data_IF_403048503676
#
_entry.id   IF_403048503676
#
_cell.length_a   1.000
_cell.length_b   1.000
_cell.length_c   1.000
_cell.angle_alpha   90.00
_cell.angle_beta   90.00
_cell.angle_gamma   90.00
#
_symmetry.space_group_name_H-M   'P 1'
#
loop_
_entity.id
_entity.type
_entity.pdbx_description
1 polymer ?
#
# COMPACT_ATOMS: atom_id res chain seq x y z
N UNK A 1 16.02 -6.55 7.42
CA UNK A 1 15.50 -6.70 8.98
C UNK A 1 14.69 -5.36 9.36
N UNK A 2 15.86 -4.30 9.50
CA UNK A 2 14.73 -3.20 10.20
C UNK A 2 13.48 -2.45 9.00
N UNK A 3 13.63 -2.72 7.58
CA UNK A 3 13.24 -1.94 6.56
C UNK A 3 11.53 -2.82 6.91
N UNK A 4 11.89 -4.33 6.57
CA UNK A 4 10.91 -5.13 6.83
C UNK A 4 9.97 -4.72 7.55
N UNK A 5 10.73 -4.78 9.08
CA UNK A 5 10.08 -4.47 10.33
C UNK A 5 9.19 -3.12 10.28
N UNK A 6 9.62 -2.15 10.29
CA UNK A 6 8.99 -0.80 9.62
C UNK A 6 7.89 -0.42 8.65
N UNK A 7 7.66 -1.35 7.86
CA UNK A 7 6.78 -1.44 6.78
C UNK A 7 5.34 -2.29 7.77
N UNK A 8 6.14 -3.01 8.16
CA UNK A 8 4.74 -3.84 8.63
C UNK A 8 4.11 -3.18 9.97
N UNK A 9 5.14 -2.26 10.75
CA UNK A 9 4.47 -1.96 11.91
C UNK A 9 3.45 -0.64 11.17
N UNK A 10 3.79 0.11 10.62
CA UNK A 10 3.11 1.26 9.61
C UNK A 10 1.76 0.59 9.07
N UNK A 11 2.43 -0.62 8.18
CA UNK A 11 0.76 -1.03 7.84
C UNK A 11 -0.13 -1.91 9.16
N UNK A 12 0.25 -2.59 10.10
CA UNK A 12 -0.54 -2.63 11.59
C UNK A 12 -0.97 -1.12 11.54
N UNK A 13 -0.36 -0.54 11.97
CA UNK A 13 -0.77 1.46 12.37
C UNK A 13 -2.11 1.57 11.69
N UNK A 14 -2.04 1.65 9.97
CA UNK A 14 -2.83 1.99 9.28
C UNK A 14 -4.25 0.59 9.59
N UNK A 15 -4.19 -0.66 9.52
CA UNK A 15 -5.28 -1.11 9.82
C UNK A 15 -5.75 -0.90 10.95
N UNK A 16 -5.34 -0.44 12.31
CA UNK A 16 -5.89 0.07 13.36
C UNK A 16 -6.53 1.65 13.19
N UNK A 17 -6.22 1.93 12.07
CA UNK A 17 -6.65 4.01 12.04
C UNK A 17 -5.51 4.47 13.16
N UNK A 18 -4.22 4.11 13.24
CA UNK A 18 -3.73 4.50 14.28
C UNK A 18 -2.33 5.19 13.46
N UNK A 19 -2.21 5.30 12.19
CA UNK A 19 -1.42 6.61 11.44
C UNK A 19 -0.80 7.68 12.45
N UNK A 20 0.47 8.41 12.64
CA UNK A 20 0.49 9.38 13.10
C UNK A 20 0.68 10.49 12.08
N UNK A 21 0.10 11.59 12.38
CA UNK A 21 -0.33 12.75 11.32
C UNK A 21 0.95 13.43 10.86
N UNK A 22 1.59 13.76 9.53
CA UNK A 22 2.57 13.67 8.57
C UNK A 22 2.54 14.74 7.74
N UNK A 23 3.49 15.69 7.66
CA UNK A 23 3.24 16.51 6.82
C UNK A 23 4.81 16.07 5.53
N UNK A 24 4.46 15.67 4.25
CA UNK A 24 3.38 15.16 3.95
C UNK A 24 2.92 13.84 4.14
N UNK A 25 1.86 13.78 4.09
CA UNK A 25 0.76 12.58 4.81
C UNK A 25 1.42 11.03 4.12
N UNK A 26 1.15 10.54 5.24
CA UNK A 26 1.86 9.29 5.11
C UNK A 26 0.84 8.28 4.05
N UNK A 27 -0.02 8.49 4.13
CA UNK A 27 -1.09 7.60 2.95
C UNK A 27 -1.97 8.93 2.51
N UNK A 28 -1.95 8.61 0.97
CA UNK A 28 -2.85 9.46 0.17
C UNK A 28 -3.98 8.26 -1.11
N UNK A 29 -4.47 9.37 -1.58
CA UNK A 29 -5.40 8.54 -2.57
C UNK A 29 -4.54 8.32 -3.98
N UNK A 30 -4.45 7.57 -4.85
CA UNK A 30 -3.69 7.33 -6.17
C UNK A 30 -5.15 8.60 -7.03
N UNK A 31 -3.90 9.02 -7.65
CA UNK A 31 -4.74 10.49 -8.55
C UNK A 31 -5.11 9.27 -9.82
N UNK A 32 -4.26 8.81 -10.27
CA UNK A 32 -4.46 7.44 -11.64
C UNK A 32 -5.64 6.88 -11.77
N UNK A 33 -5.74 5.73 -10.04
CA UNK A 33 -6.49 4.86 -10.36
C UNK A 33 -7.61 5.16 -9.13
N UNK A 34 -8.86 4.51 -9.07
CA UNK A 34 -10.00 5.27 -8.72
C UNK A 34 -10.03 4.05 -7.16
N UNK A 35 -9.61 3.23 -7.04
CA UNK A 35 -9.85 2.32 -6.27
C UNK A 35 -8.66 2.01 -5.23
N UNK A 36 -7.65 3.11 -5.03
CA UNK A 36 -6.36 2.90 -4.47
C UNK A 36 -6.27 3.74 -3.95
N UNK A 37 -5.35 3.60 -2.60
CA UNK A 37 -4.50 4.60 -1.80
C UNK A 37 -2.88 4.12 -1.94
N UNK A 38 -2.33 5.02 -1.79
CA UNK A 38 -1.02 4.44 -1.34
C UNK A 38 -0.63 4.86 0.15
N UNK A 39 0.39 4.12 0.86
CA UNK A 39 1.00 4.27 2.34
C UNK A 39 2.20 4.02 1.67
N UNK A 40 3.58 5.58 1.95
CA UNK A 40 4.28 5.42 1.95
C UNK A 40 5.43 5.52 2.98
N UNK A 41 7.19 5.46 2.59
CA UNK A 41 8.05 5.23 3.68
C UNK A 41 9.12 5.96 2.81
N UNK A 42 9.82 7.25 3.43
CA UNK A 42 11.53 7.12 2.98
C UNK A 42 12.30 6.48 3.90
N UNK A 43 13.32 6.26 3.33
CA UNK A 43 14.62 4.95 3.41
C UNK A 43 15.62 5.93 3.21
N UNK A 44 16.34 7.29 3.48
CA UNK A 44 17.72 7.60 3.13
C UNK A 44 18.61 6.86 3.29
N UNK A 45 18.97 6.30 4.48
CA UNK A 45 20.02 5.75 3.98
C UNK A 45 20.26 4.49 2.53
N UNK A 46 19.29 4.00 1.90
CA UNK A 46 18.79 2.98 1.43
C UNK A 46 18.96 3.41 -0.25
N UNK A 47 18.67 5.05 0.21
CA UNK A 47 17.97 5.57 -1.43
C UNK A 47 16.54 4.89 -2.00
N UNK A 48 15.88 4.88 -1.14
CA UNK A 48 14.97 4.13 -1.50
C UNK A 48 13.51 4.78 -1.01
N UNK A 49 12.70 4.85 -1.41
CA UNK A 49 11.22 5.05 -1.34
C UNK A 49 10.10 4.03 -1.46
N UNK A 50 9.56 3.38 -0.51
CA UNK A 50 8.47 2.34 -0.68
C UNK A 50 7.50 2.79 -0.68
N UNK A 51 6.24 2.04 -1.77
CA UNK A 51 5.13 2.11 -1.55
C UNK A 51 4.24 1.16 -1.24
N UNK A 52 2.89 1.61 -0.68
CA UNK A 52 2.30 -0.32 -0.29
C UNK A 52 0.95 0.82 -1.20
N UNK A 53 0.57 0.01 -2.23
CA UNK A 53 -1.13 0.03 -2.72
C UNK A 53 -1.93 -0.59 -1.90
N UNK A 54 -3.05 -0.19 -1.97
CA UNK A 54 -4.13 -0.86 -1.01
C UNK A 54 -5.49 -0.25 -1.59
N UNK A 55 -6.94 -1.05 -1.54
CA UNK A 55 -7.94 -0.93 -1.46
C UNK A 55 -8.46 -0.52 -0.19
N UNK A 56 -9.73 0.02 0.19
CA UNK A 56 -10.22 0.27 1.07
C UNK A 56 -11.56 -0.59 1.00
N UNK A 57 -12.25 -1.55 0.55
CA UNK A 57 -13.29 -2.17 0.19
C UNK A 57 -14.08 -2.06 1.88
N UNK A 58 -15.79 -2.10 1.75
CA UNK A 58 -16.23 -2.42 2.87
C UNK A 58 -15.95 -3.64 4.17
N UNK A 59 -15.47 -4.54 3.20
CA UNK A 59 -15.15 -5.40 4.07
C UNK A 59 -14.47 -6.53 3.03
N UNK A 60 -13.19 -6.60 3.40
CA UNK A 60 -12.65 -6.29 4.68
C UNK A 60 -12.41 -4.69 4.46
N UNK A 61 -11.75 -4.16 5.53
CA UNK A 61 -11.79 -2.63 5.52
C UNK A 61 -10.23 -2.27 4.96
N UNK A 62 -9.10 -3.52 4.43
CA UNK A 62 -8.02 -2.53 3.76
C UNK A 62 -7.00 -4.03 3.35
N UNK A 63 -7.00 -4.17 2.20
CA UNK A 63 -6.52 -4.77 1.10
C UNK A 63 -4.94 -4.68 0.47
N UNK A 64 -4.24 -4.63 0.53
CA UNK A 64 -2.95 -4.38 0.31
C UNK A 64 -2.84 -5.08 -1.09
N UNK A 65 -2.64 -4.71 -2.13
CA UNK A 65 -2.44 -5.29 -3.10
C UNK A 65 -1.48 -5.41 -4.14
N UNK A 66 -0.31 -4.10 -3.83
CA UNK A 66 1.25 -4.29 -4.37
C UNK A 66 1.93 -3.32 -3.34
N UNK A 67 2.85 -3.66 -2.85
CA UNK A 67 4.33 -3.52 -2.44
C UNK A 67 5.58 -2.79 -3.54
N UNK A 68 6.13 -1.66 -3.62
CA UNK A 68 6.99 -1.42 -4.62
C UNK A 68 7.49 -0.41 -3.84
N UNK A 69 9.07 -0.96 -4.40
CA UNK A 69 10.02 -0.21 -3.97
C UNK A 69 10.80 0.77 -5.16
N UNK A 70 10.91 2.42 -4.99
CA UNK A 70 11.31 3.21 -5.67
C UNK A 70 12.70 3.14 -5.44
N UNK A 71 14.01 3.20 -6.50
CA UNK A 71 15.06 3.71 -6.06
C UNK A 71 15.25 5.68 -6.19
N UNK A 72 15.84 6.43 -5.37
CA UNK A 72 15.82 8.04 -5.32
C UNK A 72 16.39 8.23 -6.19
N UNK A 73 17.77 7.30 -6.51
CA UNK A 73 19.12 7.39 -7.41
C UNK A 73 18.64 7.18 -9.01
N UNK A 74 17.49 6.79 -9.46
CA UNK A 74 17.13 6.40 -11.06
C UNK A 74 16.71 8.11 -11.45
N UNK A 75 16.54 8.06 -12.50
CA UNK A 75 16.29 8.96 -13.62
C UNK A 75 14.48 9.40 -13.08
N UNK A 76 14.06 10.26 -13.21
CA UNK A 76 12.54 10.91 -12.75
C UNK A 76 11.54 9.76 -13.62
N UNK A 77 11.90 9.88 -14.95
CA UNK A 77 10.97 9.55 -15.97
C UNK A 77 10.97 8.19 -15.87
N UNK A 78 11.68 7.42 -15.67
CA UNK A 78 11.97 6.10 -15.19
C UNK A 78 11.23 5.60 -14.19
N UNK A 79 11.40 6.37 -12.98
CA UNK A 79 10.93 6.30 -11.54
C UNK A 79 9.21 6.47 -12.22
N UNK A 80 8.75 7.61 -12.63
CA UNK A 80 7.36 7.50 -13.01
C UNK A 80 6.78 6.29 -13.93
N UNK A 81 7.71 5.96 -14.78
CA UNK A 81 6.99 5.29 -15.28
C UNK A 81 6.89 3.91 -14.97
N UNK A 82 7.83 3.26 -13.94
CA UNK A 82 7.29 2.00 -13.02
C UNK A 82 6.68 2.37 -12.11
N UNK A 83 6.57 3.51 -11.06
CA UNK A 83 5.52 3.75 -10.34
C UNK A 83 4.01 3.65 -11.06
N UNK A 84 3.79 4.15 -12.19
CA UNK A 84 2.37 4.20 -12.87
C UNK A 84 2.05 2.66 -13.60
N UNK A 85 2.98 1.58 -13.34
CA UNK A 85 2.90 0.34 -13.89
C UNK A 85 2.67 -0.60 -12.27
N UNK A 86 2.86 0.03 -11.40
CA UNK A 86 3.11 -0.78 -10.45
C UNK A 86 1.56 0.05 -10.04
N UNK A 87 1.42 1.04 -9.99
CA UNK A 87 -0.39 0.94 -9.52
C UNK A 87 -1.37 0.45 -10.19
N UNK A 88 -1.16 0.67 -11.46
CA UNK A 88 -1.58 0.15 -12.93
C UNK A 88 -1.89 -1.45 -12.19
N UNK A 89 -0.74 -2.12 -11.58
CA UNK A 89 -1.00 -3.46 -11.64
C UNK A 89 -1.73 -3.82 -9.86
N UNK A 90 -1.66 -2.87 -9.10
CA UNK A 90 -2.23 -2.98 -8.04
C UNK A 90 -3.62 -3.18 -8.15
N UNK A 91 -4.38 -2.14 -9.17
CA UNK A 91 -5.49 -1.84 -9.41
C UNK A 91 -6.47 -3.24 -10.06
N UNK A 92 -5.47 -3.55 -11.00
CA UNK A 92 -5.51 -4.69 -11.58
C UNK A 92 -6.27 -5.89 -10.85
N UNK A 93 -5.20 -6.39 -10.01
CA UNK A 93 -5.38 -7.17 -8.66
C UNK A 93 -6.61 -6.85 -7.82
N UNK A 94 -6.28 -5.51 -7.32
CA UNK A 94 -8.22 -5.42 -6.80
C UNK A 94 -9.29 -5.63 -7.23
N UNK A 95 -9.24 -5.11 -8.59
CA UNK A 95 -10.31 -5.48 -9.45
C UNK A 95 -10.84 -6.88 -9.59
N UNK A 96 -9.16 -7.70 -10.22
CA UNK A 96 -9.98 -9.22 -10.24
C UNK A 96 -9.85 -10.10 -8.65
N UNK A 97 -9.35 -9.50 -7.72
CA UNK A 97 -9.77 -9.75 -6.20
C UNK A 97 -10.80 -9.70 -5.49
N UNK A 98 -12.15 -8.95 -6.28
CA UNK A 98 -13.57 -8.57 -5.41
C UNK A 98 -14.52 -9.67 -5.82
N UNK A 99 -14.56 -10.51 -6.69
CA UNK A 99 -15.50 -11.62 -6.58
C UNK A 99 -14.93 -13.04 -5.54
N UNK A 100 -13.55 -12.67 -4.94
CA UNK A 100 -13.54 -13.84 -4.43
C UNK A 100 -13.23 -12.82 -2.60
N UNK A 101 -13.67 -11.92 -2.91
CA UNK A 101 -12.90 -10.86 -1.35
C UNK A 101 -11.98 -10.86 -1.28
N UNK A 102 -10.88 -10.96 -2.01
CA UNK A 102 -9.66 -11.69 -2.02
C UNK A 102 -8.98 -12.46 -0.86
N UNK A 103 -9.80 -13.53 -1.15
CA UNK A 103 -10.00 -14.76 -0.57
C UNK A 103 -9.80 -14.82 1.48
N UNK A 104 -10.57 -13.42 1.46
CA UNK A 104 -11.15 -13.28 2.85
C UNK A 104 -12.49 -13.84 3.56
N UNK A 105 -12.66 -14.25 4.75
CA UNK A 105 -13.96 -15.73 5.05
C UNK A 105 -13.98 -14.98 6.40
N UNK A 106 -15.40 -14.83 6.41
CA UNK A 106 -16.01 -14.89 7.80
C UNK A 106 -15.09 -15.53 9.06
N UNK A 107 -14.67 -16.60 8.60
CA UNK A 107 -13.75 -17.46 9.70
C UNK A 107 -12.48 -16.98 9.91
N UNK A 108 -12.13 -15.81 9.17
CA UNK A 108 -10.40 -15.78 9.03
C UNK A 108 -10.03 -15.06 10.49
N UNK A 109 -9.21 -15.82 11.28
CA UNK A 109 -8.61 -16.00 12.31
C UNK A 109 -7.33 -14.75 12.35
N UNK A 110 -7.36 -14.18 11.24
CA UNK A 110 -6.29 -12.84 11.19
C UNK A 110 -7.42 -11.36 11.41
N UNK A 111 -8.06 -11.26 11.32
CA UNK A 111 -8.88 -10.52 11.12
C UNK A 111 -8.89 -9.82 12.66
N UNK A 112 -9.29 -8.72 13.14
CA UNK A 112 -9.53 -7.94 14.33
C UNK A 112 -11.28 -8.55 14.29
N UNK A 113 -11.64 -9.01 15.00
CA UNK A 113 -13.24 -8.51 15.91
C UNK A 113 -13.39 -7.13 15.47
N UNK A 114 -14.87 -7.25 14.74
CA UNK A 114 -15.29 -5.80 14.50
C UNK A 114 -15.77 -5.62 15.79
#
# INVERSE_FOLDING_TARGET
>A
AIIVGEIRGRMRAMARGRLPEEDPPALEPVVSQPDLFELRWKFIKEKALVRAYHGEPRDPDVVVVRVHCKRTDAPVDEQQALQNAEMAEGQRRFTAGERSRWGHTRACSHCLPS
#
